data_IF_548360280763
#
_entry.id   IF_548360280763
#
_cell.length_a   1.000
_cell.length_b   1.000
_cell.length_c   1.000
_cell.angle_alpha   90.00
_cell.angle_beta   90.00
_cell.angle_gamma   90.00
#
_symmetry.space_group_name_H-M   'P 1'
#
loop_
_entity.id
_entity.type
_entity.pdbx_description
1 polymer ?
#
# COMPACT_ATOMS: atom_id res chain seq x y z
N UNK A 1 6.76 9.34 70.24
CA UNK A 1 5.98 10.24 69.53
C UNK A 1 6.23 8.64 68.46
N UNK A 2 5.53 7.72 68.11
CA UNK A 2 6.00 7.03 67.02
C UNK A 2 4.45 7.36 66.29
N UNK A 3 4.39 7.21 64.35
CA UNK A 3 3.05 7.51 63.72
C UNK A 3 3.34 5.93 62.86
N UNK A 4 2.25 5.68 63.64
CA UNK A 4 1.69 4.32 63.06
C UNK A 4 0.90 4.82 61.53
N UNK A 5 1.42 4.67 60.04
CA UNK A 5 1.17 5.00 59.18
C UNK A 5 0.05 4.09 59.29
N UNK A 6 -1.39 3.99 59.06
CA UNK A 6 -2.39 3.09 58.71
C UNK A 6 -1.83 2.92 56.82
N UNK A 7 -1.37 1.24 56.44
CA UNK A 7 -1.74 1.01 55.47
C UNK A 7 -3.31 0.75 54.38
N UNK A 8 -3.87 1.60 53.99
CA UNK A 8 -5.14 1.80 53.29
C UNK A 8 -4.20 0.72 51.86
N UNK A 9 -4.90 -0.36 51.75
CA UNK A 9 -4.89 -1.50 51.25
C UNK A 9 -5.92 -0.75 49.62
N UNK A 10 -5.16 -0.10 48.66
CA UNK A 10 -6.32 0.12 47.47
C UNK A 10 -6.04 -0.90 46.73
N UNK A 11 -7.67 -1.81 47.22
CA UNK A 11 -8.12 -2.67 46.08
C UNK A 11 -7.75 -2.08 44.59
N UNK A 12 -7.03 -3.08 43.88
CA UNK A 12 -6.50 -2.73 42.64
C UNK A 12 -7.94 -3.13 41.65
N UNK A 13 -8.81 -1.98 41.76
CA UNK A 13 -9.70 -1.99 40.26
C UNK A 13 -9.16 -2.60 39.18
N UNK A 14 -10.14 -3.93 39.67
CA UNK A 14 -10.03 -5.10 37.93
C UNK A 14 -10.80 -4.23 37.08
N UNK A 15 -10.06 -3.14 35.88
CA UNK A 15 -10.72 -2.83 35.05
C UNK A 15 -11.25 -4.11 34.36
N UNK A 16 -12.78 -4.15 34.44
CA UNK A 16 -13.49 -5.45 33.47
C UNK A 16 -13.35 -4.87 32.37
N UNK A 17 -12.77 -5.39 31.24
CA UNK A 17 -12.74 -5.71 30.13
C UNK A 17 -13.53 -5.99 29.52
N UNK A 18 -14.74 -5.16 29.21
CA UNK A 18 -15.86 -6.19 28.48
C UNK A 18 -16.11 -7.14 27.65
N UNK A 19 -16.96 -7.53 27.72
CA UNK A 19 -17.12 -9.02 26.53
C UNK A 19 -16.29 -9.21 25.10
N UNK A 20 -15.16 -8.33 24.63
CA UNK A 20 -14.69 -8.31 23.45
C UNK A 20 -13.94 -9.42 23.35
N UNK A 21 -14.33 -10.21 22.11
CA UNK A 21 -13.20 -11.32 22.06
C UNK A 21 -11.91 -10.85 21.81
N UNK A 22 -10.83 -11.59 22.23
CA UNK A 22 -9.29 -11.33 22.05
C UNK A 22 -8.90 -11.15 20.63
N UNK A 23 -8.04 -10.38 20.52
CA UNK A 23 -7.67 -10.36 18.63
C UNK A 23 -6.73 -11.37 18.82
N UNK A 24 -6.90 -12.32 17.76
CA UNK A 24 -6.46 -13.90 17.33
C UNK A 24 -6.76 -14.71 18.32
N UNK A 25 -8.32 -14.87 19.16
CA UNK A 25 -8.59 -15.61 19.87
C UNK A 25 -9.53 -16.65 18.51
N UNK A 26 -10.18 -17.96 18.85
CA UNK A 26 -10.95 -18.34 18.27
C UNK A 26 -12.37 -17.83 18.33
N UNK A 27 -12.95 -17.05 19.50
CA UNK A 27 -13.95 -16.53 19.50
C UNK A 27 -14.05 -15.12 18.69
N UNK A 28 -12.95 -14.27 18.27
CA UNK A 28 -12.32 -13.09 17.18
C UNK A 28 -12.80 -13.84 16.04
N UNK A 29 -12.64 -15.01 15.66
CA UNK A 29 -12.81 -15.80 14.20
C UNK A 29 -14.18 -15.90 14.23
N UNK A 30 -14.75 -16.69 15.06
CA UNK A 30 -16.33 -16.44 15.26
C UNK A 30 -16.82 -15.41 14.81
N UNK A 31 -16.89 -14.33 15.63
CA UNK A 31 -17.06 -12.63 15.06
C UNK A 31 -17.03 -12.14 13.85
N UNK A 32 -15.87 -12.47 13.39
CA UNK A 32 -15.38 -11.81 12.11
C UNK A 32 -16.20 -12.92 11.21
N UNK A 33 -16.13 -14.35 11.15
CA UNK A 33 -17.05 -14.71 10.19
C UNK A 33 -18.63 -14.65 10.17
N UNK A 34 -19.04 -14.15 11.33
CA UNK A 34 -20.39 -14.02 11.56
C UNK A 34 -20.89 -12.23 10.60
N UNK A 35 -19.78 -11.58 10.88
CA UNK A 35 -19.38 -10.28 9.89
C UNK A 35 -19.85 -10.54 8.74
N UNK A 36 -19.19 -11.43 8.22
CA UNK A 36 -18.91 -12.04 7.00
C UNK A 36 -20.16 -12.32 6.24
N UNK A 37 -20.83 -13.32 6.76
CA UNK A 37 -21.34 -14.23 6.71
C UNK A 37 -22.91 -13.18 6.47
N UNK A 38 -23.37 -12.06 7.63
CA UNK A 38 -23.85 -11.17 7.79
C UNK A 38 -24.22 -10.20 6.23
N UNK A 39 -22.53 -9.53 5.84
CA UNK A 39 -22.57 -8.93 4.85
C UNK A 39 -23.28 -9.50 3.81
N UNK A 40 -22.85 -11.31 3.21
CA UNK A 40 -23.20 -11.48 2.19
C UNK A 40 -24.65 -11.93 2.08
N UNK A 41 -25.39 -12.19 3.46
CA UNK A 41 -26.61 -12.27 2.93
C UNK A 41 -27.68 -11.07 3.05
N UNK A 42 -27.35 -9.92 3.66
CA UNK A 42 -27.83 -8.66 3.68
C UNK A 42 -28.21 -8.02 1.94
N UNK A 43 -29.21 -7.74 1.73
CA UNK A 43 -29.35 -7.17 0.92
C UNK A 43 -29.12 -5.24 1.01
N UNK A 44 -29.25 -4.63 2.31
CA UNK A 44 -29.62 -3.29 2.41
C UNK A 44 -28.00 -2.73 2.50
N UNK A 45 -27.66 -1.79 1.79
CA UNK A 45 -26.36 -0.83 1.54
C UNK A 45 -25.69 -0.57 2.42
N UNK A 46 -26.83 0.44 3.09
CA UNK A 46 -26.52 0.89 4.40
C UNK A 46 -25.90 -0.08 5.84
N UNK A 47 -26.14 -1.35 6.17
CA UNK A 47 -25.92 -2.81 7.02
C UNK A 47 -24.89 -3.06 6.08
N UNK A 48 -24.60 -3.22 4.90
CA UNK A 48 -23.37 -3.74 4.04
C UNK A 48 -22.03 -2.68 4.63
N UNK A 49 -22.35 -1.47 4.32
CA UNK A 49 -21.51 -0.25 4.88
C UNK A 49 -21.06 0.21 6.17
N UNK A 50 -22.25 -0.72 7.00
CA UNK A 50 -21.36 -0.44 8.50
C UNK A 50 -20.86 -1.94 8.76
N UNK A 51 -20.85 -2.93 8.43
CA UNK A 51 -20.20 -4.36 8.37
C UNK A 51 -19.16 -4.24 7.75
N UNK A 52 -18.82 -3.05 6.97
CA UNK A 52 -17.56 -3.33 5.85
C UNK A 52 -16.43 -2.30 6.52
N UNK A 53 -17.28 -1.29 7.54
CA UNK A 53 -16.71 -0.33 8.22
C UNK A 53 -16.15 -1.25 9.28
N UNK A 54 -16.89 -1.88 10.27
CA UNK A 54 -16.23 -2.54 11.20
C UNK A 54 -14.86 -4.18 10.98
N UNK A 55 -15.16 -4.30 9.71
CA UNK A 55 -14.57 -5.27 9.26
C UNK A 55 -12.78 -4.76 8.76
N UNK A 56 -12.94 -3.23 8.46
CA UNK A 56 -12.37 -2.89 8.14
C UNK A 56 -10.96 -2.70 8.99
N UNK A 57 -11.92 -2.09 10.59
CA UNK A 57 -11.32 -1.40 12.30
C UNK A 57 -10.93 -2.77 12.43
N UNK A 58 -11.26 -3.58 11.57
CA UNK A 58 -10.31 -5.09 12.72
C UNK A 58 -9.02 -5.45 12.10
N UNK A 59 -8.64 -4.75 10.78
CA UNK A 59 -7.60 -5.15 9.69
C UNK A 59 -6.43 -4.15 10.78
N UNK A 60 -6.50 -2.99 11.50
CA UNK A 60 -5.59 -2.57 12.43
C UNK A 60 -4.74 -3.13 13.48
N UNK A 61 -5.42 -3.97 13.74
CA UNK A 61 -4.58 -4.97 14.94
C UNK A 61 -4.01 -6.42 14.00
N UNK A 62 -2.68 -6.02 13.98
CA UNK A 62 -1.78 -7.08 13.42
C UNK A 62 -2.16 -8.87 14.00
N UNK A 63 -2.69 -8.75 15.04
CA UNK A 63 -3.14 -9.95 16.26
C UNK A 63 -4.05 -11.04 15.32
N UNK A 64 -4.99 -10.18 14.29
CA UNK A 64 -6.11 -10.52 14.23
C UNK A 64 -5.67 -10.96 12.25
N UNK A 65 -4.27 -10.88 11.70
CA UNK A 65 -3.80 -11.15 10.56
C UNK A 65 -4.55 -12.47 9.90
N UNK A 66 -4.19 -13.74 11.11
CA UNK A 66 -4.28 -14.94 10.29
C UNK A 66 -5.62 -15.23 10.66
N UNK A 67 -6.27 -14.70 11.02
CA UNK A 67 -7.81 -14.70 11.17
C UNK A 67 -8.47 -13.91 9.84
N UNK A 68 -8.21 -12.97 9.41
CA UNK A 68 -8.88 -11.79 8.19
C UNK A 68 -8.25 -12.38 7.00
N UNK A 69 -6.91 -13.02 7.02
CA UNK A 69 -6.29 -14.19 6.17
C UNK A 69 -7.17 -15.41 5.92
N UNK A 70 -7.31 -15.69 7.23
CA UNK A 70 -8.51 -17.18 6.84
C UNK A 70 -9.96 -17.09 5.83
N UNK A 71 -10.21 -15.85 6.04
CA UNK A 71 -11.19 -15.36 5.93
C UNK A 71 -11.39 -14.74 4.42
N UNK A 72 -10.69 -14.25 3.88
CA UNK A 72 -9.97 -13.98 2.65
C UNK A 72 -10.74 -12.54 2.56
N UNK A 73 -10.30 -11.91 3.23
CA UNK A 73 -10.63 -10.09 3.54
C UNK A 73 -10.21 -9.56 2.60
N UNK A 74 -8.82 -9.89 2.04
CA UNK A 74 -8.31 -9.00 0.99
C UNK A 74 -9.12 -9.35 -0.81
N UNK A 75 -9.55 -10.11 -0.91
CA UNK A 75 -10.53 -10.85 -1.65
C UNK A 75 -11.88 -9.73 -1.42
N UNK A 76 -12.60 -10.05 -0.74
CA UNK A 76 -13.86 -9.25 -0.06
C UNK A 76 -13.33 -7.67 -0.52
N UNK A 77 -12.70 -6.76 -0.10
CA UNK A 77 -11.87 -5.81 0.04
C UNK A 77 -12.07 -5.49 -1.76
N UNK A 78 -11.08 -5.95 -2.62
CA UNK A 78 -10.90 -5.98 -3.89
C UNK A 78 -12.19 -6.12 -4.78
N UNK A 79 -12.88 -6.77 -4.00
CA UNK A 79 -14.38 -6.97 -5.19
C UNK A 79 -14.96 -5.76 -4.77
N UNK A 80 -15.05 -5.29 -4.00
CA UNK A 80 -16.00 -4.18 -3.54
C UNK A 80 -15.62 -2.83 -4.23
N UNK A 81 -13.76 -2.78 -4.96
CA UNK A 81 -13.45 -1.52 -5.41
C UNK A 81 -13.42 -1.72 -7.18
N UNK A 82 -14.15 -2.88 -7.60
CA UNK A 82 -13.46 -3.34 -9.07
C UNK A 82 -14.84 -2.90 -10.21
N UNK A 83 -15.60 -2.44 -9.83
CA UNK A 83 -16.77 -2.06 -10.28
C UNK A 83 -16.51 -0.21 -10.69
N UNK A 84 -16.61 0.63 -9.31
CA UNK A 84 -16.19 1.62 -8.71
C UNK A 84 -14.64 2.48 -9.50
N UNK A 85 -13.69 1.66 -9.14
CA UNK A 85 -12.42 1.94 -10.22
C UNK A 85 -12.60 1.73 -11.47
N UNK A 86 -13.11 1.04 -12.07
CA UNK A 86 -13.37 0.81 -13.42
C UNK A 86 -14.21 2.22 -13.96
N UNK A 87 -15.19 2.66 -13.23
CA UNK A 87 -15.81 3.90 -13.64
C UNK A 87 -15.47 4.72 -13.49
N UNK A 88 -14.79 5.08 -12.70
CA UNK A 88 -13.81 6.49 -12.20
C UNK A 88 -12.31 6.22 -13.27
N UNK A 89 -11.94 5.66 -13.58
CA UNK A 89 -10.63 5.27 -14.87
C UNK A 89 -11.54 5.34 -16.17
N UNK A 90 -12.60 4.74 -16.51
CA UNK A 90 -12.92 5.49 -17.53
C UNK A 90 -13.50 7.01 -17.67
N UNK A 91 -14.20 7.14 -16.75
CA UNK A 91 -14.80 8.68 -16.35
C UNK A 91 -13.62 10.10 -16.29
N UNK A 92 -12.16 9.64 -16.23
CA UNK A 92 -10.50 10.09 -16.36
C UNK A 92 -10.30 10.32 -17.48
N UNK A 93 -10.56 9.16 -18.18
CA UNK A 93 -10.00 8.80 -19.65
C UNK A 93 -11.47 9.63 -21.01
N UNK A 94 -12.42 9.59 -20.49
CA UNK A 94 -13.56 10.34 -21.66
C UNK A 94 -14.31 10.75 -21.06
N UNK A 95 -14.52 12.50 -21.24
CA UNK A 95 -14.55 13.55 -20.82
C UNK A 95 -16.50 13.12 -20.77
N UNK A 96 -17.07 12.01 -20.33
CA UNK A 96 -18.33 11.40 -20.38
C UNK A 96 -18.92 11.94 -18.91
N UNK A 97 -19.95 12.81 -18.83
CA UNK A 97 -20.62 13.32 -17.49
C UNK A 97 -21.80 11.51 -16.86
N UNK A 98 -21.87 10.98 -17.93
CA UNK A 98 -22.65 10.07 -17.64
C UNK A 98 -22.20 9.02 -16.75
N UNK A 99 -21.26 8.42 -16.51
CA UNK A 99 -20.48 7.43 -15.62
C UNK A 99 -20.48 7.74 -14.46
N UNK A 100 -21.18 7.98 -13.53
CA UNK A 100 -21.40 8.07 -12.18
C UNK A 100 -21.82 6.89 -11.10
N UNK A 101 -20.66 6.73 -10.14
CA UNK A 101 -21.05 5.75 -8.70
C UNK A 101 -21.76 6.62 -7.93
N UNK A 102 -22.73 5.36 -7.61
CA UNK A 102 -23.83 5.61 -6.57
C UNK A 102 -22.94 6.55 -5.12
N UNK A 103 -23.85 6.90 -4.08
CA UNK A 103 -23.04 6.97 -3.20
C UNK A 103 -22.90 6.02 -2.18
N UNK A 104 -23.55 5.15 -1.97
CA UNK A 104 -23.58 3.56 -1.14
C UNK A 104 -22.17 2.84 -1.63
N UNK A 105 -21.85 2.95 -2.77
CA UNK A 105 -20.86 1.99 -3.82
C UNK A 105 -19.42 3.08 -3.53
N UNK A 106 -19.46 4.09 -2.88
CA UNK A 106 -18.45 4.83 -2.91
C UNK A 106 -18.20 4.64 -1.72
N UNK A 107 -19.01 4.75 -0.48
CA UNK A 107 -18.41 4.46 0.72
C UNK A 107 -17.99 3.16 1.04
N UNK A 108 -18.65 2.26 0.28
CA UNK A 108 -18.28 0.87 0.69
C UNK A 108 -16.56 0.68 -0.19
N UNK A 109 -16.59 1.30 -1.01
CA UNK A 109 -15.05 1.60 -1.46
C UNK A 109 -14.25 2.62 -0.89
N UNK A 110 -14.52 3.30 0.43
CA UNK A 110 -14.02 3.94 0.91
C UNK A 110 -13.36 3.38 2.54
N UNK A 111 -14.29 2.54 2.85
CA UNK A 111 -14.26 1.43 3.64
C UNK A 111 -13.95 0.42 3.53
N UNK A 112 -13.56 -0.39 1.74
CA UNK A 112 -12.51 -1.46 1.60
C UNK A 112 -11.51 -1.18 1.37
N UNK A 113 -10.92 0.18 0.87
CA UNK A 113 -9.62 0.83 0.82
C UNK A 113 -9.07 1.10 1.79
N UNK A 114 -9.73 1.35 3.14
CA UNK A 114 -9.13 2.14 4.51
C UNK A 114 -8.96 0.91 5.41
N UNK A 115 -10.09 -0.53 4.72
CA UNK A 115 -9.33 -1.74 5.01
C UNK A 115 -7.89 -2.39 4.88
N UNK A 116 -8.01 -2.61 3.40
CA UNK A 116 -6.76 -2.84 2.48
C UNK A 116 -5.46 -1.97 3.30
N UNK A 117 -5.76 -0.77 3.30
CA UNK A 117 -4.67 0.50 3.69
C UNK A 117 -4.12 -0.17 5.29
N UNK A 118 -5.13 -0.56 6.18
CA UNK A 118 -4.39 -1.17 7.38
C UNK A 118 -3.87 -2.31 7.23
N UNK A 119 -4.54 -3.21 6.02
CA UNK A 119 -3.55 -4.30 6.45
C UNK A 119 -2.28 -4.42 5.76
N UNK A 120 -2.36 -3.76 4.70
CA UNK A 120 -0.74 -3.54 3.95
C UNK A 120 -0.01 -3.37 4.62
N UNK A 121 -0.25 -1.53 6.07
CA UNK A 121 0.42 -1.47 7.04
C UNK A 121 0.75 -2.45 7.97
N UNK A 122 -0.16 -3.52 8.64
CA UNK A 122 -0.07 -3.75 9.89
C UNK A 122 0.61 -5.29 9.47
N UNK A 123 0.70 -6.31 8.65
CA UNK A 123 0.84 -7.59 8.29
C UNK A 123 1.72 -7.66 6.75
N UNK A 124 2.74 -7.94 6.83
CA UNK A 124 3.63 -8.44 5.60
C UNK A 124 3.12 -9.18 4.99
N UNK A 125 2.59 -10.31 5.39
CA UNK A 125 2.12 -11.32 4.78
C UNK A 125 0.68 -10.59 3.90
N UNK A 126 -0.56 -10.48 4.48
CA UNK A 126 -1.04 -9.44 3.63
C UNK A 126 -1.04 -8.64 2.96
N UNK A 127 -0.03 -8.03 2.86
CA UNK A 127 0.51 -6.75 2.24
C UNK A 127 1.34 -7.57 1.15
N UNK A 128 2.13 -8.50 0.95
CA UNK A 128 2.29 -9.83 0.10
C UNK A 128 1.19 -9.83 -0.85
N UNK A 129 0.01 -10.78 -0.23
CA UNK A 129 -1.37 -11.11 -0.78
C UNK A 129 -1.00 -10.24 -1.48
N UNK A 130 -1.60 -8.62 -1.14
CA UNK A 130 -2.08 -7.62 -1.75
C UNK A 130 -1.10 -7.35 -3.06
N UNK A 131 -0.08 -7.28 -2.73
CA UNK A 131 0.99 -7.02 -4.12
C UNK A 131 0.84 -8.11 -5.09
N UNK A 132 0.48 -9.33 -4.99
CA UNK A 132 0.06 -10.39 -5.60
C UNK A 132 -1.00 -10.84 -6.12
N UNK A 133 -2.38 -9.94 -5.69
CA UNK A 133 -3.09 -9.76 -6.00
C UNK A 133 -3.23 -9.51 -7.27
N UNK A 134 -4.48 -10.18 -8.55
CA UNK A 134 -4.67 -9.85 -10.00
C UNK A 134 -5.59 -8.40 -10.05
N UNK A 135 -6.25 -8.11 -9.24
CA UNK A 135 -7.02 -6.72 -8.78
C UNK A 135 -5.75 -6.21 -8.12
N UNK A 136 -5.29 -6.00 -7.91
CA UNK A 136 -3.81 -4.75 -7.29
C UNK A 136 -4.16 -3.57 -8.75
N UNK A 137 -4.27 -4.16 -9.94
CA UNK A 137 -4.65 -2.62 -11.15
C UNK A 137 -5.71 -1.37 -11.13
N UNK A 138 -6.91 -2.06 -10.04
CA UNK A 138 -8.20 -1.37 -9.70
C UNK A 138 -7.80 -0.33 -8.34
N UNK A 139 -6.96 -0.61 -7.31
CA UNK A 139 -6.14 0.51 -6.47
C UNK A 139 -5.28 1.47 -7.11
N UNK A 140 -4.51 1.05 -8.22
CA UNK A 140 -4.22 2.14 -9.09
C UNK A 140 -5.27 3.12 -9.45
N UNK A 141 -6.07 2.53 -10.50
CA UNK A 141 -7.53 2.74 -10.69
C UNK A 141 -8.10 3.65 -10.04
N UNK A 142 -8.38 3.40 -8.49
CA UNK A 142 -9.01 4.44 -7.73
C UNK A 142 -8.39 5.68 -7.59
N UNK A 143 -7.04 5.57 -8.04
CA UNK A 143 -6.67 6.84 -7.59
C UNK A 143 -7.22 7.79 -8.48
N UNK A 144 -7.54 7.60 -9.73
CA UNK A 144 -8.37 8.60 -10.49
C UNK A 144 -9.91 8.97 -9.95
N UNK A 145 -10.31 8.86 -8.81
CA UNK A 145 -11.78 8.82 -8.27
C UNK A 145 -12.24 10.56 -7.99
N UNK A 146 -12.55 11.00 -8.20
CA UNK A 146 -13.30 12.30 -7.81
C UNK A 146 -13.50 12.72 -6.20
N UNK A 147 -13.32 11.51 -5.60
CA UNK A 147 -13.51 11.72 -4.23
C UNK A 147 -11.94 11.17 -2.83
N UNK A 148 -11.64 12.80 -3.01
CA UNK A 148 -10.41 12.61 -2.21
C UNK A 148 -9.35 11.87 -1.12
N UNK A 149 -10.52 11.17 -0.58
CA UNK A 149 -10.19 10.16 0.56
C UNK A 149 -9.91 8.66 -0.30
N UNK A 150 -10.76 8.10 -1.07
CA UNK A 150 -10.46 7.31 -1.90
C UNK A 150 -8.96 7.16 -2.58
N UNK A 151 -8.88 8.49 -3.21
CA UNK A 151 -7.14 8.79 -3.43
C UNK A 151 -6.29 8.85 -2.75
N UNK A 152 -6.37 9.15 -1.57
CA UNK A 152 -5.62 9.00 -0.39
C UNK A 152 -5.46 7.58 0.26
N UNK A 153 -6.81 6.94 0.69
CA UNK A 153 -6.10 5.65 0.56
C UNK A 153 -5.63 4.61 -0.24
N UNK A 154 -5.75 5.00 -1.63
CA UNK A 154 -5.20 4.48 -2.99
C UNK A 154 -3.43 4.88 -3.13
N UNK A 155 -3.28 6.20 -2.64
CA UNK A 155 -2.18 6.19 -2.84
C UNK A 155 -1.09 6.17 -1.92
N UNK A 156 -1.70 5.82 -0.52
CA UNK A 156 -0.97 5.34 0.71
C UNK A 156 -1.34 3.90 0.63
N UNK A 157 -1.64 3.03 0.16
CA UNK A 157 -1.61 1.57 -0.18
C UNK A 157 -0.40 1.28 -1.09
N UNK A 158 -0.70 1.94 -1.89
CA UNK A 158 0.25 1.86 -3.28
C UNK A 158 2.04 2.35 -2.97
N UNK A 159 1.92 2.96 -1.70
CA UNK A 159 3.39 3.49 -1.04
C UNK A 159 3.81 2.08 -0.44
N UNK A 160 2.60 1.60 0.62
CA UNK A 160 2.76 0.98 1.51
C UNK A 160 3.37 -0.47 0.80
N UNK A 161 3.15 -1.03 -0.36
CA UNK A 161 3.18 -2.15 -1.52
C UNK A 161 4.64 -1.55 -2.19
N UNK A 162 5.25 -1.03 -2.47
CA UNK A 162 6.42 -0.36 -3.47
C UNK A 162 7.62 0.18 -2.60
N UNK A 163 7.43 1.38 -1.44
CA UNK A 163 8.43 1.77 -0.48
C UNK A 163 9.29 0.30 -0.55
N UNK A 164 10.55 1.12 -1.27
CA UNK A 164 11.60 -0.04 -1.26
C UNK A 164 12.21 -0.38 0.61
N UNK A 165 12.63 -1.50 0.98
CA UNK A 165 13.62 -1.44 2.04
C UNK A 165 14.92 -1.82 1.41
N UNK A 166 16.04 -0.67 2.07
CA UNK A 166 17.21 -0.95 1.86
C UNK A 166 18.03 -2.46 1.89
N UNK A 167 17.20 -3.75 2.02
CA UNK A 167 17.34 -4.85 2.14
C UNK A 167 16.63 -5.73 1.17
N UNK A 168 16.23 -4.87 0.23
CA UNK A 168 14.71 -5.96 -0.50
C UNK A 168 15.80 -6.42 -1.78
N UNK A 169 15.65 -7.72 -2.10
CA UNK A 169 16.53 -7.93 -3.36
C UNK A 169 15.83 -7.13 -4.70
N UNK A 170 17.26 -7.11 -5.36
CA UNK A 170 16.89 -6.45 -6.70
C UNK A 170 16.21 -6.63 -7.70
N UNK A 171 15.26 -7.80 -7.47
CA UNK A 171 14.48 -8.32 -8.25
C UNK A 171 12.95 -8.38 -8.32
N UNK A 172 12.89 -7.20 -6.93
CA UNK A 172 11.67 -5.74 -6.67
C UNK A 172 10.94 -5.37 -7.81
N UNK A 173 10.19 -5.22 -9.18
CA UNK A 173 9.90 -4.47 -9.73
C UNK A 173 8.85 -3.20 -9.59
N UNK A 174 9.69 -2.15 -9.59
CA UNK A 174 9.14 -0.76 -8.77
C UNK A 174 7.82 -0.60 -9.86
N UNK A 175 7.25 0.38 -8.81
CA UNK A 175 6.14 0.85 -8.96
C UNK A 175 6.08 1.43 -9.91
N UNK A 176 6.92 2.24 -11.31
CA UNK A 176 7.23 2.53 -12.13
C UNK A 176 7.38 1.88 -13.42
N UNK A 177 7.86 1.00 -13.54
CA UNK A 177 7.79 -0.87 -14.02
C UNK A 177 6.33 -0.91 -14.56
N UNK A 178 5.53 -1.49 -13.33
CA UNK A 178 4.77 -2.65 -12.95
C UNK A 178 3.35 -1.32 -13.55
N UNK A 179 2.76 -0.48 -13.15
CA UNK A 179 2.05 0.79 -13.29
C UNK A 179 2.65 1.90 -13.81
N UNK A 180 2.92 1.93 -15.28
CA UNK A 180 3.41 3.77 -15.81
C UNK A 180 2.14 5.04 -15.61
N UNK A 181 0.92 4.40 -15.43
CA UNK A 181 -0.20 5.24 -14.95
C UNK A 181 -0.05 5.95 -13.92
N UNK A 182 0.16 5.06 -12.65
CA UNK A 182 -0.12 5.57 -11.44
C UNK A 182 0.94 6.60 -11.49
N UNK A 183 2.19 6.85 -11.74
CA UNK A 183 3.70 7.87 -12.33
C UNK A 183 2.61 8.93 -13.02
N UNK A 184 2.21 8.62 -14.30
CA UNK A 184 1.68 9.75 -14.78
C UNK A 184 0.55 10.90 -13.58
N UNK A 185 -0.15 9.85 -13.30
CA UNK A 185 -1.48 10.33 -12.07
C UNK A 185 -0.85 11.16 -11.22
N UNK A 186 0.62 10.26 -10.63
CA UNK A 186 1.13 11.13 -9.17
C UNK A 186 1.56 12.36 -10.08
N UNK A 187 2.66 12.89 -11.17
CA UNK A 187 2.79 14.04 -11.53
C UNK A 187 1.60 14.72 -11.69
N UNK A 188 0.38 14.32 -12.26
CA UNK A 188 -0.64 15.20 -12.47
C UNK A 188 -0.70 15.92 -11.56
N UNK A 189 -0.76 14.81 -10.08
CA UNK A 189 -1.22 15.91 -8.94
C UNK A 189 -0.03 16.61 -8.31
N UNK A 190 1.22 16.71 -8.49
CA UNK A 190 1.67 17.43 -8.21
C UNK A 190 1.79 18.88 -8.80
N UNK A 191 1.63 18.63 -10.52
CA UNK A 191 1.73 20.00 -11.47
C UNK A 191 0.36 20.56 -11.00
N UNK A 192 -0.72 20.23 -10.61
CA UNK A 192 -2.01 21.05 -10.77
C UNK A 192 -2.36 21.96 -9.70
N UNK A 193 -1.11 22.66 -9.30
CA UNK A 193 -0.85 23.62 -8.26
C UNK A 193 -1.45 25.18 -8.70
N UNK A 194 -1.31 25.37 -9.76
CA UNK A 194 -1.23 26.87 -10.89
C UNK A 194 -3.00 26.85 -11.40
N UNK A 195 -4.08 26.79 -10.58
CA UNK A 195 -5.44 27.60 -11.12
C UNK A 195 -6.51 26.10 -10.86
N UNK A 196 -7.56 26.54 -10.93
CA UNK A 196 -8.83 26.21 -10.56
C UNK A 196 -8.99 24.45 -9.73
N UNK A 197 -8.15 23.91 -9.16
CA UNK A 197 -7.97 22.88 -8.68
C UNK A 197 -7.34 23.37 -6.61
N UNK A 198 -8.00 24.32 -6.77
CA UNK A 198 -7.33 24.84 -4.92
C UNK A 198 -8.03 24.29 -3.94
N UNK A 199 -9.30 23.04 -4.46
CA UNK A 199 -9.91 22.24 -3.32
C UNK A 199 -9.71 20.43 -3.30
N UNK A 200 -8.43 20.42 -3.88
CA UNK A 200 -8.45 19.18 -4.13
C UNK A 200 -7.37 18.71 -2.33
N UNK A 201 -7.38 18.11 -1.58
CA UNK A 201 -6.88 17.63 -0.22
C UNK A 201 -5.55 18.01 -0.35
N UNK A 202 -4.56 18.98 0.56
CA UNK A 202 -3.06 18.57 0.69
C UNK A 202 -2.64 17.34 0.66
N UNK A 203 -2.73 16.39 1.40
CA UNK A 203 -2.76 14.87 1.61
C UNK A 203 -2.29 14.34 -0.21
N UNK A 204 -3.44 15.02 -0.91
CA UNK A 204 -2.98 14.08 -1.96
C UNK A 204 -1.70 14.26 -3.09
N UNK A 205 -1.45 15.46 -2.39
CA UNK A 205 -0.02 15.92 -2.84
C UNK A 205 0.99 15.57 -2.99
N UNK A 206 0.71 15.29 -1.11
CA UNK A 206 2.31 14.58 -0.59
C UNK A 206 2.03 13.35 -0.82
N UNK A 207 1.17 12.87 -0.80
CA UNK A 207 1.49 11.14 -0.84
C UNK A 207 1.88 11.10 -2.35
N UNK A 208 1.55 11.58 -3.38
CA UNK A 208 2.29 11.54 -4.91
C UNK A 208 3.52 11.79 -4.93
N UNK A 209 4.06 12.99 -4.31
CA UNK A 209 5.92 13.19 -3.94
C UNK A 209 6.11 12.19 -3.46
N UNK A 210 5.85 11.38 -2.86
CA UNK A 210 6.42 10.54 -1.44
C UNK A 210 6.71 8.64 -3.00
N UNK A 211 5.05 9.04 -3.34
CA UNK A 211 4.96 8.15 -4.47
C UNK A 211 6.12 7.97 -5.66
N UNK A 212 6.22 9.16 -5.75
CA UNK A 212 7.22 9.53 -6.96
C UNK A 212 8.89 8.97 -6.47
N UNK A 213 8.78 9.66 -5.37
CA UNK A 213 10.47 9.71 -4.77
C UNK A 213 10.67 7.76 -4.48
N UNK A 214 9.69 7.69 -3.52
CA UNK A 214 10.09 6.22 -2.98
C UNK A 214 9.60 5.13 -3.18
N UNK A 215 8.97 5.02 -4.60
CA UNK A 215 8.29 3.95 -5.28
C UNK A 215 8.81 3.93 -7.07
N UNK A 216 8.72 5.05 -7.10
CA UNK A 216 8.96 4.64 -9.02
C UNK A 216 10.67 4.84 -9.00
N UNK A 217 11.57 5.20 -8.25
CA UNK A 217 13.21 5.20 -8.63
C UNK A 217 13.97 3.84 -8.21
N UNK A 218 14.60 3.81 -9.81
CA UNK A 218 15.36 2.68 -9.31
C UNK A 218 16.65 3.39 -9.14
N UNK A 219 17.04 2.71 -7.73
CA UNK A 219 18.63 3.10 -7.47
C UNK A 219 19.76 2.41 -8.81
N UNK A 220 19.58 2.24 -9.31
CA UNK A 220 20.96 2.14 -10.08
C UNK A 220 22.24 3.04 -9.63
N UNK A 221 22.79 2.24 -8.62
CA UNK A 221 23.97 2.66 -8.01
C UNK A 221 24.80 3.02 -9.36
N UNK A 222 24.66 4.33 -10.16
CA UNK A 222 25.64 4.76 -10.90
C UNK A 222 27.15 4.99 -10.10
N UNK A 223 27.63 3.60 -10.28
CA UNK A 223 28.89 3.85 -9.46
C UNK A 223 29.66 4.81 -10.93
N UNK A 224 30.42 5.75 -10.21
CA UNK A 224 31.09 6.84 -11.40
C UNK A 224 32.45 6.49 -11.48
N UNK A 225 32.74 5.71 -12.27
CA UNK A 225 33.53 4.98 -13.06
C UNK A 225 34.51 6.34 -13.45
N UNK A 226 35.49 6.60 -12.35
CA UNK A 226 36.30 7.82 -12.77
C UNK A 226 37.56 7.14 -13.45
N UNK A 227 37.13 7.21 -14.52
CA UNK A 227 38.48 7.10 -15.93
C UNK A 227 39.93 7.76 -15.81
N UNK A 228 40.51 7.25 -14.54
CA UNK A 228 41.60 7.43 -14.66
C UNK A 228 42.44 6.90 -15.55
N UNK A 229 42.90 7.75 -16.85
CA UNK A 229 43.86 7.84 -17.63
C UNK A 229 45.12 7.31 -17.43
N UNK A 230 45.39 6.08 -17.33
CA UNK A 230 46.28 5.46 -17.30
C UNK A 230 47.51 5.76 -18.46
N UNK A 231 47.96 6.78 -19.39
CA UNK A 231 49.21 7.23 -20.00
C UNK A 231 49.94 5.87 -20.20
N UNK A 232 49.82 4.76 -21.30
CA UNK A 232 50.84 4.05 -21.59
C UNK A 232 51.98 4.08 -22.52
N UNK A 233 53.27 4.26 -21.66
CA UNK A 233 54.70 4.70 -22.56
C UNK A 233 54.93 3.23 -23.79
N UNK A 234 54.72 3.29 -24.55
CA UNK A 234 55.14 2.16 -25.21
C UNK A 234 56.75 1.99 -25.66
N UNK A 235 57.49 1.43 -25.14
CA UNK A 235 58.90 0.78 -24.51
C UNK A 235 59.29 -0.53 -26.19
N UNK A 236 59.69 0.20 -27.22
CA UNK A 236 60.47 -0.80 -28.85
C UNK A 236 61.40 -1.48 -27.72
N UNK A 237 61.31 -3.06 -27.99
CA UNK A 237 62.04 -4.05 -27.91
C UNK A 237 62.36 -4.51 -29.10
N UNK A 238 63.78 -4.23 -29.79
CA UNK A 238 64.38 -4.80 -30.52
C UNK A 238 65.04 -6.48 -30.32
N UNK A 239 64.65 -7.13 -30.89
CA UNK A 239 65.31 -8.54 -30.93
C UNK A 239 65.91 -8.99 -32.74
N UNK A 240 67.16 -9.39 -32.09
CA UNK A 240 68.09 -9.41 -33.05
C UNK A 240 68.51 -11.10 -33.32
N UNK A 241 68.41 -11.51 -34.56
CA UNK A 241 68.15 -13.25 -34.52
C UNK A 241 69.85 -13.36 -35.49
N UNK A 242 70.42 -14.09 -34.63
CA UNK A 242 71.78 -14.61 -34.99
C UNK A 242 71.59 -16.52 -35.35
N UNK A 243 71.69 -16.92 -36.55
CA UNK A 243 71.83 -18.40 -36.71
C UNK A 243 72.95 -18.75 -36.30
N UNK A 244 73.10 -19.97 -36.35
CA UNK A 244 74.77 -20.66 -36.26
C UNK A 244 74.55 -21.95 -36.38
N UNK A 245 74.39 -22.38 -37.58
CA UNK A 245 74.68 -24.15 -38.07
C UNK A 245 75.49 -25.01 -37.52
N UNK A 246 75.36 -26.64 -37.27
CA UNK A 246 76.08 -27.43 -37.19
C UNK A 246 77.54 -27.88 -37.18
N UNK A 247 78.06 -28.67 -35.92
CA UNK A 247 78.25 -29.74 -35.70
C UNK A 247 77.78 -31.04 -35.31
#
# INVERSE_FOLDING_TARGET
MVFKGKKTFRSAQKFKTGNRALPGSLERLQYLQELLTEYQETSISEYKEQILANLANFCYDSRNGPHLRQLHLVDLFLDCIKEPSTVWFKAASQSSSDLKVDEHTTRLTEFALGGLCNLAASSPILRQDILNHTYLPCIVACTTSPVNSVVVYSLTILIHLFTRCPNSPEESISLGCRFPAAVQIARHYCESSSGRHADIDHRIRTLAQILLEDCCTTTVNTTTTTTTTTTTTTTTTTTTTTANTSH
#
